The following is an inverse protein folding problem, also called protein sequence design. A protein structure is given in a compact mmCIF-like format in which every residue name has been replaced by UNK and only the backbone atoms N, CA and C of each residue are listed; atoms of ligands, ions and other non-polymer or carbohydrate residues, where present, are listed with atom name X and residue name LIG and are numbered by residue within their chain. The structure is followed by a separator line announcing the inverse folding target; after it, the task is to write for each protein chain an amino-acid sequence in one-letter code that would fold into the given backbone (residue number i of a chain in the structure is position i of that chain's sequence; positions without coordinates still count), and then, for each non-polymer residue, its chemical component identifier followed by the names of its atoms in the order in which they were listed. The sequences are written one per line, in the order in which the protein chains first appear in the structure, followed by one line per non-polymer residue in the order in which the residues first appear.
data_IF_376961821788
#
_entry.id   IF_376961821788
#
_cell.length_a   1.000
_cell.length_b   1.000
_cell.length_c   1.000
_cell.angle_alpha   90.00
_cell.angle_beta   90.00
_cell.angle_gamma   90.00
#
_symmetry.space_group_name_H-M   'P 1'
#
loop_
_entity.id
_entity.type
_entity.pdbx_description
1 polymer ?
#
# COMPACT_ATOMS: atom_id res chain seq x y z
N UNK A 1 11.51 -14.40 -24.60
CA UNK A 1 10.86 -13.80 -22.84
C UNK A 1 10.29 -12.41 -23.48
N UNK A 2 8.95 -11.86 -23.24
CA UNK A 2 8.73 -10.69 -23.17
C UNK A 2 9.29 -9.99 -22.07
N UNK A 3 9.16 -8.38 -22.25
CA UNK A 3 9.96 -7.92 -21.73
C UNK A 3 9.03 -7.15 -20.77
N UNK A 4 7.67 -7.52 -20.69
CA UNK A 4 6.60 -6.86 -19.91
C UNK A 4 6.69 -7.50 -19.00
N UNK A 5 7.09 -8.71 -18.45
CA UNK A 5 7.37 -8.69 -17.10
C UNK A 5 8.61 -8.55 -16.35
N UNK A 6 9.06 -7.51 -17.14
CA UNK A 6 10.33 -7.03 -16.54
C UNK A 6 10.32 -5.66 -16.23
N UNK A 7 8.95 -5.19 -17.14
CA UNK A 7 8.90 -3.72 -16.95
C UNK A 7 8.88 -3.40 -15.45
N UNK A 8 9.37 -2.13 -15.19
CA UNK A 8 9.61 -0.99 -13.70
C UNK A 8 8.04 -1.08 -13.45
N UNK A 9 7.35 -1.47 -12.58
CA UNK A 9 6.41 -0.93 -12.07
C UNK A 9 5.31 -2.41 -12.64
N UNK A 10 6.01 -3.42 -12.58
CA UNK A 10 4.90 -4.23 -13.04
C UNK A 10 4.74 -5.05 -11.44
N UNK A 11 3.61 -4.79 -10.93
CA UNK A 11 3.72 -5.08 -9.81
C UNK A 11 3.64 -6.48 -9.22
N UNK A 12 3.73 -7.24 -7.87
CA UNK A 12 4.06 -8.23 -7.27
C UNK A 12 2.73 -8.83 -6.73
N UNK A 13 2.55 -9.53 -7.41
CA UNK A 13 0.76 -9.85 -7.24
C UNK A 13 0.59 -11.53 -6.58
N UNK A 14 -0.77 -11.54 -5.99
CA UNK A 14 -1.07 -12.97 -5.28
C UNK A 14 -0.52 -14.05 -6.13
N UNK A 15 -0.38 -14.31 -7.00
CA UNK A 15 0.00 -15.48 -8.32
C UNK A 15 1.21 -15.88 -7.99
N UNK A 16 2.03 -14.22 -7.51
CA UNK A 16 3.66 -14.91 -7.43
C UNK A 16 4.57 -14.82 -6.20
N UNK A 17 3.01 -14.71 -5.49
CA UNK A 17 3.21 -15.43 -4.09
C UNK A 17 3.00 -16.52 -3.58
N UNK A 18 3.86 -17.27 -3.09
CA UNK A 18 3.42 -18.39 -2.26
C UNK A 18 2.62 -18.39 -1.03
N UNK A 19 1.53 -18.64 -0.66
CA UNK A 19 1.21 -18.92 0.39
C UNK A 19 1.70 -18.99 1.78
N UNK A 20 2.83 -19.57 1.89
CA UNK A 20 3.51 -19.42 3.07
C UNK A 20 4.77 -18.65 3.08
N UNK A 21 4.57 -17.51 2.05
CA UNK A 21 5.35 -16.43 2.09
C UNK A 21 5.04 -15.48 3.18
N UNK A 22 3.63 -15.75 4.05
CA UNK A 22 3.21 -14.86 4.29
C UNK A 22 4.09 -13.70 5.59
N UNK A 23 4.57 -12.30 5.46
CA UNK A 23 4.99 -11.79 6.20
C UNK A 23 4.46 -11.76 7.68
N UNK A 24 3.08 -11.51 7.84
CA UNK A 24 1.98 -11.67 9.12
C UNK A 24 1.19 -12.66 8.82
N UNK A 25 0.38 -12.66 9.95
CA UNK A 25 -0.72 -13.12 9.49
C UNK A 25 -1.81 -12.54 9.14
N UNK A 26 -2.21 -13.50 7.95
CA UNK A 26 -3.48 -13.19 7.24
C UNK A 26 -4.80 -13.36 7.77
N UNK A 27 -5.63 -12.38 7.60
CA UNK A 27 -7.17 -12.71 8.42
C UNK A 27 -7.92 -13.97 7.94
N UNK A 28 -9.05 -14.26 8.64
CA UNK A 28 -9.60 -15.67 8.47
C UNK A 28 -10.83 -14.94 7.59
N UNK A 29 -10.78 -15.23 6.05
CA UNK A 29 -11.95 -14.62 5.52
C UNK A 29 -13.12 -14.93 5.90
N UNK A 30 -13.74 -16.46 6.46
CA UNK A 30 -15.16 -16.44 7.13
C UNK A 30 -15.33 -15.64 8.42
N UNK A 31 -14.28 -15.01 9.00
CA UNK A 31 -15.29 -14.11 10.85
C UNK A 31 -14.20 -12.92 10.49
N UNK A 32 -13.36 -12.54 9.63
CA UNK A 32 -12.53 -11.19 9.13
C UNK A 32 -13.81 -10.00 9.27
N UNK A 33 -14.15 -9.06 9.90
CA UNK A 33 -15.28 -7.89 9.49
C UNK A 33 -14.85 -7.26 7.98
N UNK A 34 -15.89 -7.16 7.08
CA UNK A 34 -15.95 -6.84 5.72
C UNK A 34 -15.06 -5.53 5.70
N UNK A 35 -14.98 -4.52 7.01
CA UNK A 35 -14.22 -3.02 6.62
C UNK A 35 -13.00 -3.65 7.09
N UNK A 36 -12.55 -4.35 7.68
CA UNK A 36 -10.93 -5.27 7.55
C UNK A 36 -10.43 -5.74 6.58
N UNK A 37 -10.92 -6.38 5.89
CA UNK A 37 -10.86 -7.12 4.19
C UNK A 37 -11.03 -5.41 3.24
N UNK A 38 -11.77 -4.49 3.32
CA UNK A 38 -11.60 -3.61 2.40
C UNK A 38 -10.24 -2.94 2.70
N UNK A 39 -10.06 -2.43 4.05
CA UNK A 39 -9.21 -1.86 4.13
C UNK A 39 -7.47 -2.47 4.07
N UNK A 40 -7.81 -3.61 4.21
CA UNK A 40 -6.28 -4.31 3.54
C UNK A 40 -6.26 -5.17 1.98
N UNK A 41 -7.74 -4.61 1.10
CA UNK A 41 -7.61 -4.45 -0.25
C UNK A 41 -7.36 -2.97 -0.81
N UNK A 42 -7.62 -1.82 0.02
CA UNK A 42 -7.29 -0.29 -0.20
C UNK A 42 -5.96 -0.12 0.00
N UNK A 43 -5.14 -0.63 0.62
CA UNK A 43 -3.76 -0.31 0.89
C UNK A 43 -3.17 -0.79 0.12
N UNK A 44 -3.63 -2.41 0.05
CA UNK A 44 -2.46 -3.16 -1.24
C UNK A 44 -2.89 -2.61 -2.37
N UNK A 45 -3.89 -2.02 -2.57
CA UNK A 45 -3.80 -1.67 -4.24
C UNK A 45 -3.24 0.21 -4.28
N UNK A 46 -3.41 1.07 -3.39
CA UNK A 46 -2.49 2.03 -3.02
C UNK A 46 -1.49 1.86 -3.39
N UNK A 47 -0.49 0.58 -2.22
CA UNK A 47 0.79 0.71 -2.23
C UNK A 47 1.14 0.24 -3.72
N UNK A 48 0.77 -0.90 -4.25
CA UNK A 48 0.85 -1.30 -5.90
C UNK A 48 0.87 -0.13 -6.91
N UNK A 49 0.06 0.82 -6.43
CA UNK A 49 -0.31 2.11 -7.48
C UNK A 49 0.43 2.95 -7.12
N UNK A 50 1.43 2.98 -6.54
CA UNK A 50 2.84 4.27 -5.78
C UNK A 50 3.50 3.08 -6.20
N UNK A 51 4.23 2.18 -6.32
CA UNK A 51 4.96 1.61 -6.90
C UNK A 51 5.21 1.65 -8.15
N UNK A 52 4.02 1.65 -8.80
CA UNK A 52 3.96 1.98 -10.52
C UNK A 52 4.31 3.00 -10.97
N UNK A 53 3.73 4.45 -10.06
CA UNK A 53 3.91 5.24 -10.49
C UNK A 53 5.69 5.76 -10.12
N UNK A 54 6.38 5.43 -9.04
CA UNK A 54 7.78 5.59 -8.95
C UNK A 54 8.71 5.07 -9.97
N UNK A 55 8.29 3.73 -10.10
CA UNK A 55 9.21 3.11 -11.29
C UNK A 55 8.64 3.76 -12.59
N UNK A 56 7.55 4.28 -13.01
CA UNK A 56 7.28 4.67 -14.43
C UNK A 56 7.86 6.60 -14.68
N UNK A 57 7.57 7.19 -13.50
CA UNK A 57 7.59 8.30 -13.53
C UNK A 57 9.55 9.16 -13.20
N UNK A 58 9.86 8.11 -12.23
CA UNK A 58 11.29 8.29 -11.96
C UNK A 58 12.08 8.06 -12.99
N UNK A 59 12.16 7.59 -14.16
CA UNK A 59 13.24 7.30 -15.37
C UNK A 59 13.15 8.61 -16.05
N UNK A 60 11.89 9.57 -16.06
CA UNK A 60 11.58 10.28 -16.49
C UNK A 60 12.60 11.58 -16.45
N UNK A 61 12.95 11.73 -14.93
CA UNK A 61 13.60 12.97 -14.45
C UNK A 61 14.92 12.52 -14.83
N UNK A 62 15.59 14.51 -15.13
CA UNK A 62 16.98 14.84 -15.68
C UNK A 62 17.90 14.45 -14.78
N UNK A 63 17.31 15.09 -13.99
CA UNK A 63 18.40 14.75 -12.26
C UNK A 63 18.92 13.31 -11.77
N UNK A 64 20.13 12.79 -11.83
CA UNK A 64 20.32 11.28 -11.61
C UNK A 64 19.71 11.31 -10.37
N UNK A 65 19.56 12.09 -9.07
CA UNK A 65 19.66 11.50 -7.85
C UNK A 65 17.92 11.26 -7.80
N UNK A 66 17.18 12.49 -8.61
CA UNK A 66 15.87 12.41 -8.49
C UNK A 66 15.52 10.83 -8.56
N UNK A 67 16.06 10.38 -10.02
CA UNK A 67 16.01 8.79 -10.77
C UNK A 67 16.32 7.70 -9.42
N UNK A 68 17.52 8.01 -8.87
CA UNK A 68 17.94 7.35 -7.74
C UNK A 68 17.22 7.20 -6.44
N UNK A 69 16.51 7.85 -6.38
CA UNK A 69 15.53 8.45 -5.11
C UNK A 69 14.35 7.59 -5.46
N UNK A 70 13.74 8.21 -6.55
CA UNK A 70 12.59 7.36 -6.82
C UNK A 70 12.57 5.95 -6.89
N UNK A 71 13.77 5.03 -7.47
CA UNK A 71 14.22 3.80 -7.97
C UNK A 71 14.15 3.34 -6.08
N UNK A 72 14.46 3.72 -5.21
CA UNK A 72 14.89 3.98 -3.67
C UNK A 72 13.06 3.56 -3.13
N UNK A 73 12.39 4.81 -3.63
CA UNK A 73 10.93 4.81 -3.10
C UNK A 73 10.64 3.09 -3.76
N UNK A 74 10.15 3.04 -5.03
CA UNK A 74 9.75 1.93 -5.46
C UNK A 74 9.65 0.64 -4.92
N UNK A 75 11.69 0.25 -4.57
CA UNK A 75 11.61 -0.95 -3.74
C UNK A 75 11.30 -1.08 -2.26
N UNK A 76 10.91 0.29 -1.80
CA UNK A 76 9.90 -0.15 -0.29
C UNK A 76 8.65 -0.01 -0.66
N UNK A 77 8.18 0.51 -1.36
CA UNK A 77 6.52 0.50 -1.91
C UNK A 77 6.31 -1.33 -2.50
N UNK A 78 7.51 -1.61 -3.49
CA UNK A 78 7.67 -3.34 -3.64
C UNK A 78 7.00 -4.51 -2.20
N UNK A 79 7.66 -3.85 -1.24
CA UNK A 79 7.90 -4.37 -0.31
C UNK A 79 6.81 -4.12 0.76
N UNK A 80 5.96 -3.00 0.73
CA UNK A 80 4.84 -2.57 1.04
C UNK A 80 3.73 -3.62 0.48
N UNK A 81 3.73 -3.60 -0.68
CA UNK A 81 2.81 -4.43 -1.61
C UNK A 81 3.35 -6.29 -1.31
N UNK A 82 4.42 -6.46 -1.03
CA UNK A 82 3.84 -7.75 -0.78
C UNK A 82 3.34 -8.05 1.37
N UNK A 83 3.90 -6.81 1.91
CA UNK A 83 3.64 -6.94 3.57
C UNK A 83 2.37 -6.88 3.62
N UNK A 84 1.36 -5.74 2.87
CA UNK A 84 -0.03 -5.78 2.84
C UNK A 84 -0.95 -7.14 2.54
N UNK A 85 -0.54 -7.57 1.35
CA UNK A 85 -1.06 -8.69 0.27
C UNK A 85 -0.84 -9.48 1.05
N UNK A 86 0.20 -10.10 2.01
CA UNK A 86 0.22 -10.93 3.32
C UNK A 86 -0.86 -11.20 4.25
N UNK A 87 -1.85 -9.88 4.11
CA UNK A 87 -3.01 -9.93 4.93
C UNK A 87 -3.95 -10.29 4.75
N UNK A 88 -3.80 -10.63 3.44
CA UNK A 88 -5.43 -11.54 2.82
C UNK A 88 -5.28 -12.79 2.81
N UNK A 89 -6.31 -13.68 2.67
CA UNK A 89 -6.23 -14.90 3.18
C UNK A 89 -6.37 -15.45 1.69
N UNK A 90 -5.09 -16.56 1.82
CA UNK A 90 -4.97 -16.91 0.41
C UNK A 90 -5.89 -18.31 0.06
N UNK A 91 -7.20 -18.63 1.04
CA UNK A 91 -8.18 -19.56 0.87
C UNK A 91 -8.88 -18.92 -0.38
N UNK A 92 -9.20 -17.56 -0.20
CA UNK A 92 -9.90 -16.97 -1.03
C UNK A 92 -9.68 -17.26 -2.67
N UNK A 93 -11.44 -17.46 -3.31
CA UNK A 93 -11.45 -17.84 -4.74
C UNK A 93 -11.06 -16.72 -5.44
N UNK A 94 -10.14 -16.65 -6.90
CA UNK A 94 -9.91 -15.20 -7.95
C UNK A 94 -11.96 -14.61 -7.71
N UNK A 95 -13.09 -15.80 -7.92
CA UNK A 95 -14.24 -14.44 -7.74
C UNK A 95 -14.57 -14.00 -6.83
N UNK A 96 -14.20 -14.56 -5.44
CA UNK A 96 -14.45 -13.64 -4.06
C UNK A 96 -13.54 -12.74 -4.31
N UNK A 97 -12.35 -12.65 -4.79
CA UNK A 97 -11.46 -11.28 -4.78
C UNK A 97 -11.97 -10.19 -5.54
N UNK A 98 -12.20 -11.00 -6.68
CA UNK A 98 -12.94 -9.86 -7.64
C UNK A 98 -14.36 -9.33 -7.45
N UNK A 99 -15.45 -10.28 -6.46
CA UNK A 99 -16.55 -9.48 -5.92
C UNK A 99 -15.96 -8.36 -4.99
N UNK A 100 -14.93 -8.75 -3.98
CA UNK A 100 -14.47 -7.48 -3.33
C UNK A 100 -13.96 -6.81 -3.56
N UNK A 101 -13.29 -6.80 -4.68
CA UNK A 101 -12.36 -5.97 -5.53
C UNK A 101 -13.19 -4.77 -6.15
N UNK A 102 -14.59 -5.06 -6.72
CA UNK A 102 -15.45 -4.26 -7.08
C UNK A 102 -16.46 -3.50 -5.84
N UNK A 103 -16.77 -4.05 -4.99
CA UNK A 103 -17.14 -3.73 -3.75
C UNK A 103 -16.50 -2.87 -3.29
N UNK A 104 -14.99 -2.68 -3.16
CA UNK A 104 -13.80 -1.70 -2.44
C UNK A 104 -14.21 -0.57 -3.23
N UNK A 105 -13.96 -0.86 -4.50
CA UNK A 105 -14.64 0.24 -5.60
C UNK A 105 -15.70 1.54 -5.54
N UNK A 106 -16.76 0.58 -5.46
CA UNK A 106 -17.96 1.04 -5.32
C UNK A 106 -17.67 2.26 -3.95
N UNK A 107 -17.67 1.25 -2.79
CA UNK A 107 -17.24 1.90 -1.69
C UNK A 107 -15.73 3.60 -1.41
N UNK A 108 -14.83 3.62 -2.35
CA UNK A 108 -14.52 4.46 -2.64
C UNK A 108 -14.99 5.52 -3.47
N UNK A 109 -15.38 4.98 -4.06
CA UNK A 109 -16.07 6.10 -5.13
C UNK A 109 -17.17 7.00 -4.48
N UNK A 110 -17.55 6.23 -3.93
CA UNK A 110 -19.09 6.71 -2.90
C UNK A 110 -18.34 7.48 -1.97
N UNK A 111 -17.22 7.29 -1.32
CA UNK A 111 -16.79 7.58 -0.28
C UNK A 111 -16.37 8.83 -0.78
N UNK A 112 -15.59 8.89 -1.84
CA UNK A 112 -14.98 10.39 -2.80
C UNK A 112 -15.87 11.26 -2.84
N UNK A 113 -17.10 11.19 -3.57
CA UNK A 113 -18.69 11.35 -3.80
C UNK A 113 -19.32 12.34 -2.64
N UNK A 114 -19.75 11.72 -1.52
CA UNK A 114 -19.50 12.35 -0.28
C UNK A 114 -18.66 13.64 0.10
N UNK A 115 -17.36 13.39 -0.29
CA UNK A 115 -16.33 14.18 0.34
C UNK A 115 -16.06 15.52 -1.03
N UNK A 116 -16.55 15.01 -1.81
CA UNK A 116 -15.69 16.07 -2.52
C UNK A 116 -16.45 17.67 -2.96
N UNK A 117 -15.71 18.67 -2.75
CA UNK A 117 -16.88 19.77 -2.76
C UNK A 117 -16.19 20.28 -4.55
N UNK A 118 -15.94 20.02 -5.68
CA UNK A 118 -15.72 20.52 -6.77
C UNK A 118 -16.73 19.54 -7.34
N UNK A 119 -17.92 20.33 -8.21
CA UNK A 119 -18.97 19.67 -8.60
C UNK A 119 -18.83 18.70 -9.74
N UNK A 120 -17.80 19.46 -10.73
CA UNK A 120 -17.14 18.71 -11.94
C UNK A 120 -17.13 17.26 -11.29
N UNK A 121 -16.12 17.18 -10.82
CA UNK A 121 -15.29 16.28 -9.70
C UNK A 121 -16.07 15.38 -9.30
N UNK A 122 -16.85 15.86 -8.72
CA UNK A 122 -18.02 14.97 -7.46
C UNK A 122 -18.98 14.30 -9.42
N UNK A 123 -19.68 14.57 -10.08
CA UNK A 123 -20.23 14.34 -11.11
C UNK A 123 -19.19 13.09 -11.58
N UNK A 124 -18.43 13.18 -11.69
CA UNK A 124 -17.05 11.68 -12.40
C UNK A 124 -16.88 11.22 -10.88
N UNK A 125 -16.91 11.51 -10.16
CA UNK A 125 -16.74 9.68 -8.76
C UNK A 125 -18.61 9.59 -9.07
N UNK A 126 -19.18 10.32 -9.01
CA UNK A 126 -21.01 9.71 -9.48
C UNK A 126 -21.00 8.58 -10.51
N UNK A 127 -20.28 8.89 -11.80
CA UNK A 127 -20.21 8.58 -13.48
C UNK A 127 -19.10 6.82 -12.73
N UNK A 128 -18.57 7.18 -11.56
CA UNK A 128 -17.63 5.71 -12.00
C UNK A 128 -18.15 4.50 -11.14
N UNK A 129 -18.98 5.33 -9.84
CA UNK A 129 -19.54 4.76 -9.08
C UNK A 129 -21.08 3.51 -9.86
N UNK A 130 -21.23 4.32 -10.70
CA UNK A 130 -22.59 3.65 -11.47
C UNK A 130 -22.12 2.76 -12.28
N UNK A 131 -20.69 2.59 -12.27
CA UNK A 131 -19.61 2.00 -13.83
C UNK A 131 -19.56 0.24 -12.74
N UNK A 132 -19.06 1.02 -11.34
CA UNK A 132 -18.69 -0.36 -10.72
C UNK A 132 -19.30 -0.86 -9.74
N UNK A 133 -20.82 -0.34 -9.94
CA UNK A 133 -22.10 -1.00 -9.58
C UNK A 133 -22.36 -2.43 -10.62
N UNK A 134 -21.97 -1.93 -11.74
CA UNK A 134 -22.46 -2.82 -13.09
C UNK A 134 -21.19 -3.70 -12.86
N UNK A 135 -20.46 -3.63 -12.75
CA UNK A 135 -19.01 -4.11 -12.56
C UNK A 135 -19.18 -5.43 -11.49
N UNK A 136 -19.65 -5.23 -10.27
CA UNK A 136 -19.81 -5.78 -9.48
C UNK A 136 -20.83 -6.44 -9.13
N UNK A 137 -22.36 -6.35 -10.43
CA UNK A 137 -22.89 -7.01 -10.45
C UNK A 137 -22.84 -8.48 -11.36
N UNK A 138 -21.76 -8.24 -12.33
CA UNK A 138 -20.68 -9.08 -13.39
C UNK A 138 -20.49 -9.77 -12.30
N UNK A 139 -19.42 -9.21 -11.42
CA UNK A 139 -19.15 -10.07 -10.84
C UNK A 139 -19.26 -11.06 -9.91
N UNK A 140 -20.35 -10.71 -9.55
CA UNK A 140 -21.46 -11.59 -8.50
C UNK A 140 -21.85 -12.61 -9.64
N UNK A 141 -22.28 -12.26 -10.71
CA UNK A 141 -22.84 -13.36 -11.78
C UNK A 141 -21.77 -14.54 -12.16
N UNK A 142 -20.37 -13.85 -12.26
CA UNK A 142 -19.58 -15.13 -12.45
C UNK A 142 -19.16 -16.38 -11.52
N UNK A 143 -19.00 -15.18 -10.29
CA UNK A 143 -18.85 -16.35 -9.14
C UNK A 143 -19.93 -17.10 -9.06
N UNK A 144 -20.88 -16.96 -9.00
CA UNK A 144 -22.27 -17.50 -9.19
C UNK A 144 -22.16 -18.96 -9.81
N UNK A 145 -21.91 -18.42 -10.88
CA UNK A 145 -21.64 -18.85 -12.44
C UNK A 145 -20.82 -20.34 -11.75
N UNK A 146 -20.04 -19.69 -12.17
CA UNK A 146 -18.51 -20.61 -11.45
C UNK A 146 -18.23 -21.43 -10.31
N UNK A 147 -18.76 -21.00 -8.99
CA UNK A 147 -18.18 -20.93 -8.06
C UNK A 147 -19.20 -21.68 -7.34
N UNK A 148 -20.65 -21.21 -7.73
CA UNK A 148 -21.52 -21.70 -7.39
C UNK A 148 -22.24 -20.82 -5.61
N UNK A 149 -21.39 -19.71 -5.60
CA UNK A 149 -21.53 -19.54 -3.99
C UNK A 149 -22.68 -18.32 -4.34
N UNK A 150 -23.06 -17.99 -3.53
CA UNK A 150 -24.24 -16.72 -3.45
C UNK A 150 -23.37 -15.40 -2.87
N UNK A 151 -23.25 -14.63 -3.51
CA UNK A 151 -22.33 -13.00 -3.51
C UNK A 151 -22.72 -12.70 -1.77
N UNK A 152 -24.29 -12.70 -1.35
CA UNK A 152 -24.65 -12.33 -0.15
C UNK A 152 -24.04 -13.20 0.78
N UNK A 153 -23.31 -14.22 0.48
CA UNK A 153 -22.51 -14.78 2.11
C UNK A 153 -20.69 -14.04 1.95
N UNK A 154 -20.68 -13.45 1.36
CA UNK A 154 -19.02 -13.14 1.28
C UNK A 154 -19.45 -11.17 1.09
N UNK A 155 -21.04 -10.69 0.95
CA UNK A 155 -20.67 -9.09 0.98
C UNK A 155 -21.61 -8.48 1.88
N UNK A 156 -21.14 -7.72 2.54
CA UNK A 156 -22.42 -7.00 3.65
C UNK A 156 -23.35 -6.33 3.06
N UNK A 157 -24.38 -6.27 3.70
CA UNK A 157 -25.53 -5.70 3.29
C UNK A 157 -25.74 -3.93 2.43
N UNK A 158 -24.76 -3.18 3.27
CA UNK A 158 -24.60 -2.10 3.43
C UNK A 158 -23.19 -1.50 3.00
N UNK A 159 -23.10 -0.21 2.15
CA UNK A 159 -21.35 0.25 2.89
C UNK A 159 -21.13 0.17 4.07
N UNK A 160 -19.90 0.28 4.43
CA UNK A 160 -19.70 1.33 6.10
C UNK A 160 -19.49 2.67 5.73
N UNK A 161 -19.63 3.25 6.27
CA UNK A 161 -19.07 4.70 6.73
C UNK A 161 -18.63 5.26 5.77
N UNK A 162 -18.91 5.91 5.24
CA UNK A 162 -18.15 7.01 4.09
C UNK A 162 -16.12 7.21 4.91
N UNK A 163 -15.31 6.68 4.40
CA UNK A 163 -13.97 7.42 4.08
C UNK A 163 -14.06 8.87 4.01
N UNK A 164 -13.39 9.30 5.51
CA UNK A 164 -13.30 10.87 5.45
C UNK A 164 -11.95 11.01 5.40
N UNK A 165 -11.35 12.01 4.76
CA UNK A 165 -10.20 12.41 4.55
C UNK A 165 -9.75 13.90 4.66
N UNK A 166 -9.11 13.63 6.17
CA UNK A 166 -8.56 15.01 7.26
C UNK A 166 -7.20 14.92 7.00
N UNK A 167 -6.82 15.76 7.22
CA UNK A 167 -5.30 16.45 7.55
C UNK A 167 -4.67 15.64 8.50
N UNK A 168 -3.53 15.26 8.08
CA UNK A 168 -3.01 13.86 9.10
C UNK A 168 -1.44 14.14 9.75
N UNK A 169 -1.48 15.35 8.83
CA UNK A 169 0.33 15.57 8.66
C UNK A 169 1.36 15.01 9.82
N UNK A 170 0.97 15.88 10.57
CA UNK A 170 1.42 16.09 11.95
C UNK A 170 1.35 14.73 12.99
N UNK A 171 0.18 13.85 12.73
CA UNK A 171 0.11 12.75 13.02
C UNK A 171 1.52 11.90 12.17
N UNK A 172 1.41 11.96 10.97
CA UNK A 172 2.27 11.21 10.07
C UNK A 172 3.41 11.08 10.87
N UNK A 173 3.67 12.50 11.08
CA UNK A 173 5.05 13.14 11.42
C UNK A 173 5.40 11.89 12.77
N UNK A 174 5.04 12.51 13.99
CA UNK A 174 4.27 11.56 15.34
C UNK A 174 5.00 10.14 14.87
N UNK A 175 4.57 9.54 13.99
CA UNK A 175 4.36 7.92 13.91
C UNK A 175 5.96 7.87 12.90
N UNK A 176 5.89 8.40 12.14
CA UNK A 176 7.45 8.03 11.34
C UNK A 176 8.92 8.63 12.52
N UNK A 177 8.87 9.32 13.35
CA UNK A 177 9.67 9.72 14.68
C UNK A 177 9.81 8.19 15.64
N UNK A 178 8.86 7.72 15.69
CA UNK A 178 9.60 6.01 16.09
C UNK A 178 9.71 4.99 15.44
N UNK A 179 9.45 4.71 14.16
CA UNK A 179 9.59 3.69 13.32
C UNK A 179 10.65 3.89 12.30
N UNK A 180 11.30 4.82 12.11
CA UNK A 180 12.52 5.42 10.97
C UNK A 180 13.56 4.23 11.32
N UNK A 181 13.86 3.45 12.57
CA UNK A 181 14.94 2.54 12.68
C UNK A 181 14.40 0.90 12.76
N UNK A 182 13.09 0.90 12.35
CA UNK A 182 12.75 -0.51 12.24
C UNK A 182 12.84 -0.86 11.11
N UNK A 183 13.09 -2.19 10.86
CA UNK A 183 12.65 -3.09 9.35
C UNK A 183 11.32 -4.32 10.14
N UNK A 184 11.25 -4.98 9.16
CA UNK A 184 10.15 -6.11 9.29
C UNK A 184 11.31 -6.94 8.56
N UNK A 185 11.43 -8.14 10.07
CA UNK A 185 11.81 -9.63 9.89
C UNK A 185 10.84 -10.60 10.13
N UNK A 186 10.40 -11.45 9.40
CA UNK A 186 9.10 -12.35 9.86
C UNK A 186 8.58 -11.49 9.97
N UNK A 187 7.36 -11.71 10.53
CA UNK A 187 6.50 -11.28 11.11
C UNK A 187 6.53 -10.74 12.15
N UNK A 188 7.71 -9.94 12.47
CA UNK A 188 8.47 -8.95 13.53
C UNK A 188 8.60 -7.67 12.69
N UNK A 189 8.94 -6.64 13.65
CA UNK A 189 9.71 -5.54 13.49
C UNK A 189 10.43 -5.61 14.35
N UNK A 190 11.79 -5.42 13.73
CA UNK A 190 13.25 -5.46 15.01
C UNK A 190 13.73 -4.22 14.58
N UNK A 191 14.77 -3.86 15.32
CA UNK A 191 15.83 -2.58 15.10
C UNK A 191 16.68 -3.37 14.06
N UNK A 192 17.59 -2.04 13.04
CA UNK A 192 18.28 -1.97 12.30
C UNK A 192 19.42 -2.79 12.58
N UNK A 193 19.89 -2.43 13.59
CA UNK A 193 21.51 -2.92 13.90
C UNK A 193 20.93 -4.40 14.69
N UNK A 194 19.70 -4.97 14.70
CA UNK A 194 19.80 -6.71 14.46
C UNK A 194 19.12 -7.01 13.29
N UNK A 195 19.54 -6.82 12.51
CA UNK A 195 19.17 -7.53 11.21
C UNK A 195 20.00 -8.51 10.90
N UNK A 196 19.50 -9.61 10.38
CA UNK A 196 21.06 -10.62 10.27
C UNK A 196 21.74 -9.96 8.37
N UNK A 197 23.00 -9.89 8.79
CA UNK A 197 24.01 -9.96 7.78
C UNK A 197 23.57 -9.98 6.16
N UNK A 198 22.46 -11.49 6.47
CA UNK A 198 22.20 -11.98 4.83
C UNK A 198 20.47 -11.87 4.55
N UNK A 199 19.65 -10.65 5.05
CA UNK A 199 19.08 -10.30 5.33
C UNK A 199 18.45 -9.65 3.87
N UNK A 200 17.41 -9.88 3.02
CA UNK A 200 17.33 -9.71 1.98
C UNK A 200 16.99 -7.95 2.09
N UNK A 201 16.92 -7.32 2.44
CA UNK A 201 16.94 -5.51 2.84
C UNK A 201 18.31 -5.44 2.22
N UNK A 202 19.15 -5.77 2.96
CA UNK A 202 20.87 -5.40 2.67
C UNK A 202 21.35 -5.78 1.09
N UNK A 203 20.57 -6.59 0.33
CA UNK A 203 20.70 -6.94 -1.05
C UNK A 203 20.12 -5.81 -1.78
N UNK A 204 18.81 -5.77 -1.03
CA UNK A 204 17.92 -4.50 -1.93
C UNK A 204 18.70 -2.81 -2.02
N UNK A 205 19.21 -2.63 -0.47
CA UNK A 205 19.78 -1.79 -0.46
C UNK A 205 20.97 -1.45 -1.35
N UNK A 206 21.69 -2.35 -1.14
CA UNK A 206 23.46 -2.45 -2.05
C UNK A 206 22.61 -2.28 -3.28
N UNK A 207 21.32 -2.65 -3.90
CA UNK A 207 21.17 -2.60 -5.46
C UNK A 207 20.90 -1.17 -5.49
N UNK A 208 20.23 -0.54 -4.86
CA UNK A 208 19.45 0.74 -4.95
C UNK A 208 20.84 1.76 -4.81
N UNK A 209 21.81 1.56 -3.93
CA UNK A 209 22.33 2.66 -3.04
C UNK A 209 23.82 2.34 -3.93
N UNK A 210 24.44 1.53 -5.35
CA UNK A 210 25.40 1.12 -6.12
C UNK A 210 25.72 2.24 -5.81
N UNK A 211 25.60 3.54 -6.70
CA UNK A 211 26.32 4.79 -6.48
C UNK A 211 27.38 5.61 -5.62
N UNK A 212 27.15 4.66 -4.29
CA UNK A 212 27.72 4.98 -3.22
C UNK A 212 27.72 6.04 -2.28
N UNK A 213 25.91 6.47 -2.55
CA UNK A 213 24.81 6.97 -1.61
C UNK A 213 23.93 6.60 -2.02
N UNK A 214 23.15 7.50 -0.42
CA UNK A 214 21.86 7.15 -0.24
C UNK A 214 20.62 8.03 -0.35
N UNK A 215 19.83 7.86 -1.81
CA UNK A 215 19.72 8.95 -2.50
C UNK A 215 18.51 9.63 -1.41
N UNK A 216 17.52 9.02 -0.71
CA UNK A 216 16.56 9.87 0.49
C UNK A 216 17.56 10.45 1.33
N UNK A 217 18.95 10.25 1.89
CA UNK A 217 19.74 10.97 2.53
C UNK A 217 20.04 12.17 2.26
N UNK A 218 20.73 12.02 0.89
CA UNK A 218 21.18 13.03 0.14
C UNK A 218 19.87 14.11 -0.09
N UNK A 219 18.62 13.70 -0.30
CA UNK A 219 17.61 14.52 -0.57
C UNK A 219 17.03 15.56 0.74
N UNK A 220 17.26 14.50 1.37
CA UNK A 220 17.33 15.02 3.40
C UNK A 220 17.53 16.05 3.86
N UNK A 221 19.54 15.63 3.24
CA UNK A 221 20.47 16.98 3.63
C UNK A 221 20.41 18.06 2.72
N UNK A 222 19.86 17.86 1.43
CA UNK A 222 19.72 19.07 0.30
C UNK A 222 18.67 20.09 0.65
N UNK A 223 17.27 19.18 1.03
CA UNK A 223 15.88 20.08 1.77
C UNK A 223 16.69 21.00 3.18
N UNK A 224 17.39 20.37 4.24
CA UNK A 224 17.79 20.90 5.54
C UNK A 224 18.28 22.01 5.36
N UNK A 225 19.55 21.96 4.35
CA UNK A 225 21.00 23.06 4.04
C UNK A 225 19.91 24.02 3.24
N UNK A 226 19.10 23.99 2.16
CA UNK A 226 18.59 24.99 1.83
C UNK A 226 17.13 25.62 2.34
N UNK A 227 16.72 24.97 3.08
CA UNK A 227 15.58 25.22 3.68
C UNK A 227 15.44 25.80 5.57
N UNK A 228 16.61 25.68 6.04
CA UNK A 228 16.31 25.37 7.35
C UNK A 228 15.70 24.42 8.06
N UNK A 229 14.90 23.51 7.44
CA UNK A 229 14.02 22.95 8.14
C UNK A 229 14.66 22.02 8.07
N UNK A 230 14.60 21.54 10.16
CA UNK A 230 14.73 19.84 10.26
C UNK A 230 13.58 19.05 10.38
N UNK A 231 13.55 18.13 9.94
CA UNK A 231 12.69 17.05 9.66
C UNK A 231 12.43 15.76 10.80
N UNK A 232 11.12 16.03 10.86
CA UNK A 232 10.52 15.90 12.17
C UNK A 232 11.11 14.44 13.24
N UNK A 233 11.56 13.60 12.29
CA UNK A 233 11.91 11.96 11.97
C UNK A 233 13.50 11.86 13.01
N UNK A 234 13.90 12.76 12.21
CA UNK A 234 15.29 12.87 13.35
C UNK A 234 15.41 13.48 14.37
N UNK A 235 14.16 13.67 15.21
CA UNK A 235 14.34 14.28 16.88
C UNK A 235 14.21 13.46 17.82
N UNK A 236 15.46 13.21 18.23
CA UNK A 236 15.44 12.47 19.42
C UNK A 236 14.62 12.83 20.77
N UNK A 237 14.14 11.60 21.60
CA UNK A 237 13.12 11.76 22.45
C UNK A 237 11.79 11.04 22.48
N UNK A 238 10.93 11.23 23.69
CA UNK A 238 9.90 9.72 23.77
C UNK A 238 9.00 10.27 22.67
N UNK A 239 8.29 9.11 22.29
CA UNK A 239 7.09 9.09 21.49
C UNK A 239 6.47 10.70 21.63
N UNK A 240 5.60 11.21 20.88
CA UNK A 240 4.81 12.56 20.88
C UNK A 240 3.46 11.43 21.54
N UNK A 241 3.08 10.68 21.06
CA UNK A 241 1.75 9.86 21.19
C UNK A 241 2.20 9.15 22.51
N UNK A 242 1.69 9.40 23.52
CA UNK A 242 1.59 8.61 24.67
C UNK A 242 1.34 7.27 24.80
N UNK A 243 0.62 6.89 24.18
CA UNK A 243 -0.38 5.37 23.99
C UNK A 243 0.93 4.75 22.97
N UNK A 244 2.13 5.30 22.64
CA UNK A 244 3.41 4.36 22.04
C UNK A 244 4.71 4.77 22.37
N UNK A 245 4.74 5.14 23.82
CA UNK A 245 5.58 5.51 24.57
C UNK A 245 6.14 3.89 24.98
N UNK A 246 5.07 2.82 25.55
CA UNK A 246 5.70 1.74 25.84
C UNK A 246 5.38 0.50 25.30
N UNK A 247 6.23 0.33 24.14
CA UNK A 247 6.32 -0.88 23.20
C UNK A 247 7.87 -0.92 23.42
#
# INVERSE_FOLDING_TARGET
RNYTEIMPGRPTIVEHRHPFDDIRCHFDTHTADPLTKLHALIITAAEQQTMNFYMNVGPQYQEPIARALYLEIAMIEEQHVTQYESLLDPIESWFQREVFHHYMECYLYYSFMQTEVDRRIKDLWELHLNQEIEHLRIACDLMMKYEGMDPAEILPKELPEPTRFEQNKEYVREILAIQVDLRTMGPTFIPVDQLPEDALYWQYQEAVNSGGFVPSEQVIKDVQEKSGYRIAFMTEGPHPVESMREK
#
